data_IF_728679294358
#
_entry.id   IF_728679294358
#
_cell.length_a   1.000
_cell.length_b   1.000
_cell.length_c   1.000
_cell.angle_alpha   90.00
_cell.angle_beta   90.00
_cell.angle_gamma   90.00
#
_symmetry.space_group_name_H-M   'P 1'
#
loop_
_entity.id
_entity.type
_entity.pdbx_description
1 polymer ?
#
# COMPACT_ATOMS: atom_id res chain seq x y z
N UNK A 1 2.25 34.85 9.67
CA UNK A 1 2.23 33.47 9.47
C UNK A 1 2.83 32.78 8.49
N UNK A 2 3.81 32.34 8.73
CA UNK A 2 4.84 31.65 7.95
C UNK A 2 4.57 30.35 8.15
N UNK A 3 3.77 29.19 6.41
CA UNK A 3 3.23 28.28 6.65
C UNK A 3 4.66 27.39 6.93
N UNK A 4 4.41 26.52 7.62
CA UNK A 4 5.63 25.54 7.84
C UNK A 4 5.16 24.28 6.77
N UNK A 5 6.85 23.84 6.42
CA UNK A 5 6.40 22.78 5.54
C UNK A 5 5.65 21.35 5.76
N UNK A 6 4.62 21.59 4.88
CA UNK A 6 3.67 19.72 5.20
C UNK A 6 3.62 19.25 3.87
N UNK A 7 4.15 17.94 3.88
CA UNK A 7 3.82 17.26 2.39
C UNK A 7 3.00 16.34 2.47
N UNK A 8 2.00 16.21 1.86
CA UNK A 8 1.10 15.08 1.32
C UNK A 8 1.53 14.60 0.19
N UNK A 9 1.86 13.03 0.06
CA UNK A 9 2.27 12.39 -0.92
C UNK A 9 1.15 11.41 -1.07
N UNK A 10 0.10 12.29 -2.51
CA UNK A 10 -0.90 11.54 -3.31
C UNK A 10 -0.88 11.17 -4.94
N UNK A 11 0.05 10.11 -5.31
CA UNK A 11 -0.15 9.79 -6.68
C UNK A 11 -0.61 8.35 -7.19
N UNK A 12 -1.38 8.11 -6.01
CA UNK A 12 -1.59 6.75 -6.12
C UNK A 12 -2.19 5.58 -6.85
N UNK A 13 -1.71 4.87 -7.92
CA UNK A 13 -2.56 4.28 -8.75
C UNK A 13 -2.75 2.84 -8.17
N UNK A 14 -3.52 1.87 -8.74
CA UNK A 14 -4.99 0.83 -8.34
C UNK A 14 -3.57 -0.29 -9.05
N UNK A 15 -3.20 -0.59 -9.69
CA UNK A 15 -2.78 -0.89 -10.61
C UNK A 15 -3.26 -2.77 -11.52
N UNK A 16 -4.61 -1.89 -10.93
CA UNK A 16 -5.95 -2.75 -11.88
C UNK A 16 -7.21 -2.33 -12.73
N UNK A 17 -7.23 -2.66 -13.85
CA UNK A 17 -8.10 -1.99 -14.80
C UNK A 17 -9.62 -2.91 -14.39
N UNK A 18 -10.86 -2.14 -14.11
CA UNK A 18 -12.36 -2.39 -14.18
C UNK A 18 -13.02 -1.90 -15.48
N UNK A 19 -13.31 -2.51 -16.19
CA UNK A 19 -14.62 -2.16 -17.11
C UNK A 19 -15.80 -1.32 -16.27
N UNK A 20 -16.41 -0.56 -16.96
CA UNK A 20 -16.89 0.60 -16.52
C UNK A 20 -18.44 -0.09 -15.90
N UNK A 21 -18.70 -1.24 -16.36
CA UNK A 21 -20.11 -1.86 -16.20
C UNK A 21 -20.08 -3.02 -15.31
N UNK A 22 -18.78 -3.16 -14.96
CA UNK A 22 -18.27 -4.17 -13.86
C UNK A 22 -17.72 -3.34 -12.60
N UNK A 23 -17.95 -2.43 -12.82
CA UNK A 23 -17.00 -1.41 -11.54
C UNK A 23 -18.60 -1.65 -10.70
N UNK A 24 -19.69 -1.20 -11.12
CA UNK A 24 -21.62 -1.62 -10.44
C UNK A 24 -21.32 -2.54 -9.54
N UNK A 25 -20.83 -3.94 -9.93
CA UNK A 25 -20.72 -5.14 -9.86
C UNK A 25 -19.81 -5.11 -8.47
N UNK A 26 -19.00 -4.57 -8.08
CA UNK A 26 -17.76 -4.65 -7.05
C UNK A 26 -18.48 -4.78 -5.94
N UNK A 27 -17.93 -5.64 -5.17
CA UNK A 27 -18.42 -5.43 -3.68
C UNK A 27 -17.24 -5.31 -2.87
N UNK A 28 -16.94 -4.42 -1.21
CA UNK A 28 -16.01 -4.43 -0.71
C UNK A 28 -16.37 -4.76 0.78
N UNK A 29 -16.58 -5.56 0.82
CA UNK A 29 -17.08 -6.56 2.26
C UNK A 29 -15.98 -7.78 2.05
N UNK A 30 -15.53 -8.00 3.44
CA UNK A 30 -14.75 -8.54 3.69
C UNK A 30 -14.33 -10.31 3.04
N UNK A 31 -16.03 -10.43 2.51
CA UNK A 31 -16.28 -11.76 2.45
C UNK A 31 -15.78 -11.82 1.10
N UNK A 32 -16.23 -10.26 0.16
CA UNK A 32 -16.12 -10.14 -0.98
C UNK A 32 -14.61 -10.20 -1.80
N UNK A 33 -13.60 -9.99 -0.73
CA UNK A 33 -12.37 -9.05 -1.28
C UNK A 33 -11.62 -10.44 -0.66
N UNK A 34 -11.40 -11.70 0.66
CA UNK A 34 -10.51 -12.54 0.66
C UNK A 34 -11.61 -14.08 0.71
N UNK A 35 -12.66 -13.92 1.16
CA UNK A 35 -13.44 -14.84 1.44
C UNK A 35 -14.05 -15.57 0.45
N UNK A 36 -15.41 -16.47 0.58
CA UNK A 36 -15.87 -17.05 -0.37
C UNK A 36 -16.26 -16.37 -1.44
N UNK A 37 -16.51 -15.41 -1.41
CA UNK A 37 -16.77 -14.11 -2.95
C UNK A 37 -15.46 -13.96 -4.13
N UNK A 38 -14.93 -13.94 -3.29
CA UNK A 38 -13.41 -13.43 -3.96
C UNK A 38 -13.43 -13.75 -5.44
N UNK A 39 -12.92 -15.01 -5.87
CA UNK A 39 -13.44 -15.61 -7.03
C UNK A 39 -13.98 -15.31 -7.93
N UNK A 40 -15.45 -14.76 -7.60
CA UNK A 40 -16.43 -14.21 -8.50
C UNK A 40 -16.30 -12.83 -8.99
N UNK A 41 -15.85 -12.45 -7.46
CA UNK A 41 -14.85 -10.61 -7.40
C UNK A 41 -13.75 -10.51 -8.80
N UNK A 42 -12.99 -11.43 -8.87
CA UNK A 42 -11.71 -11.18 -9.36
C UNK A 42 -11.62 -11.41 -10.63
N UNK A 43 -13.05 -12.22 -11.18
CA UNK A 43 -13.31 -12.28 -12.94
C UNK A 43 -13.71 -10.59 -13.44
N UNK A 44 -13.85 -9.42 -12.71
CA UNK A 44 -14.12 -8.79 -12.73
C UNK A 44 -13.04 -7.17 -13.18
N UNK A 45 -11.79 -7.86 -12.49
CA UNK A 45 -10.62 -6.95 -12.69
C UNK A 45 -9.63 -7.79 -13.40
N UNK A 46 -8.90 -7.03 -14.23
CA UNK A 46 -7.78 -7.06 -15.17
C UNK A 46 -6.54 -6.45 -14.37
N UNK A 47 -5.62 -7.53 -14.04
CA UNK A 47 -3.97 -7.22 -13.12
C UNK A 47 -3.08 -7.87 -13.91
N UNK A 48 -2.31 -7.65 -14.82
CA UNK A 48 -0.97 -7.48 -14.91
C UNK A 48 0.00 -7.48 -14.59
N UNK A 49 1.27 -8.12 -14.49
CA UNK A 49 2.84 -7.78 -14.17
C UNK A 49 3.03 -6.35 -14.19
N UNK A 50 3.05 -5.95 -15.41
CA UNK A 50 3.45 -4.18 -15.68
C UNK A 50 2.26 -3.67 -14.94
N UNK A 51 1.10 -3.91 -14.87
CA UNK A 51 0.01 -2.45 -13.70
C UNK A 51 0.52 -3.12 -12.21
N UNK A 52 1.00 -3.93 -11.88
CA UNK A 52 1.62 -4.31 -10.56
C UNK A 52 2.73 -4.15 -10.51
N UNK A 53 3.65 -3.87 -11.36
CA UNK A 53 5.21 -3.27 -10.99
C UNK A 53 5.15 -1.79 -10.64
N UNK A 54 4.51 -0.97 -11.91
CA UNK A 54 3.63 0.44 -11.77
C UNK A 54 3.22 0.76 -10.64
N UNK A 55 2.31 -0.30 -10.20
CA UNK A 55 1.62 0.08 -8.68
C UNK A 55 2.67 0.08 -7.65
N UNK A 56 3.12 -0.52 -7.55
CA UNK A 56 4.35 -0.16 -6.12
C UNK A 56 5.82 0.32 -6.62
N UNK A 57 6.20 0.61 -7.72
CA UNK A 57 7.25 1.66 -8.15
C UNK A 57 6.47 2.94 -7.44
N UNK A 58 4.88 3.47 -7.71
CA UNK A 58 4.50 4.53 -7.86
C UNK A 58 3.99 4.51 -6.30
N UNK A 59 3.37 4.12 -5.54
CA UNK A 59 2.56 3.85 -4.20
C UNK A 59 3.60 3.51 -3.58
N UNK A 60 4.66 2.81 -3.53
CA UNK A 60 5.77 2.36 -2.85
C UNK A 60 7.21 3.43 -2.73
N UNK A 61 7.80 2.65 -4.00
CA UNK A 61 8.88 3.32 -3.53
C UNK A 61 9.10 4.56 -4.09
N UNK A 62 8.11 5.10 -4.78
CA UNK A 62 7.84 6.96 -5.63
C UNK A 62 7.59 7.65 -3.94
N UNK A 63 6.95 6.97 -3.21
CA UNK A 63 6.60 7.15 -1.54
C UNK A 63 8.30 7.35 -0.48
N UNK A 64 8.56 6.49 -0.49
CA UNK A 64 10.18 6.19 -0.10
C UNK A 64 11.39 6.96 -0.65
N UNK A 65 11.29 7.52 -1.88
CA UNK A 65 12.84 8.05 -2.61
C UNK A 65 11.99 9.42 -2.40
N UNK A 66 10.94 10.01 -2.21
CA UNK A 66 10.61 11.11 -2.00
C UNK A 66 10.55 11.61 -0.57
N UNK A 67 10.15 10.95 0.63
CA UNK A 67 10.30 10.87 1.67
C UNK A 67 12.17 11.10 2.42
N UNK A 68 13.58 9.89 1.46
CA UNK A 68 13.96 10.33 1.79
C UNK A 68 14.87 11.48 1.68
N UNK A 69 13.79 11.72 0.36
CA UNK A 69 15.06 13.19 -0.38
C UNK A 69 14.44 14.54 0.50
N UNK A 70 13.40 14.41 1.04
CA UNK A 70 13.13 15.60 1.97
C UNK A 70 13.05 15.57 3.57
N UNK A 71 14.05 14.36 4.01
CA UNK A 71 14.13 14.51 5.22
C UNK A 71 15.06 15.28 5.69
N UNK A 72 16.34 15.44 5.15
CA UNK A 72 17.34 16.38 5.50
C UNK A 72 16.61 18.26 5.45
N UNK A 73 16.00 18.11 4.74
CA UNK A 73 15.26 19.48 4.70
C UNK A 73 14.17 19.79 6.37
N UNK A 74 13.62 18.48 6.08
CA UNK A 74 12.70 18.48 7.60
C UNK A 74 12.92 18.48 8.35
N UNK A 75 14.31 17.73 8.83
CA UNK A 75 15.12 17.96 10.18
C UNK A 75 15.46 19.34 10.67
N UNK A 76 15.39 19.90 10.01
CA UNK A 76 15.44 21.40 10.21
C UNK A 76 14.46 22.47 10.53
N UNK A 77 13.12 21.39 10.53
CA UNK A 77 12.35 22.31 10.89
C UNK A 77 11.64 21.85 12.38
N UNK A 78 11.33 22.64 13.51
CA UNK A 78 11.18 22.47 14.67
C UNK A 78 9.77 21.54 14.71
N UNK A 79 8.87 21.85 13.48
CA UNK A 79 7.53 20.84 13.59
C UNK A 79 7.16 20.24 12.16
N UNK A 80 8.01 19.61 11.76
CA UNK A 80 8.31 18.64 10.56
C UNK A 80 7.32 17.52 11.12
N UNK A 81 6.24 17.44 9.47
CA UNK A 81 5.37 16.40 9.35
C UNK A 81 5.37 15.77 8.31
N UNK A 82 5.34 14.49 8.07
CA UNK A 82 4.97 13.76 7.18
C UNK A 82 3.60 12.94 7.19
N UNK A 83 2.66 13.17 5.67
CA UNK A 83 1.42 12.69 6.01
C UNK A 83 1.38 11.86 5.05
N UNK A 84 1.67 10.38 5.00
CA UNK A 84 1.50 9.44 4.13
C UNK A 84 0.09 8.90 3.54
N UNK A 85 -0.35 9.27 2.57
CA UNK A 85 -1.92 8.88 2.34
C UNK A 85 -2.09 7.36 1.46
N UNK A 86 -2.58 6.41 2.68
CA UNK A 86 -2.83 5.02 2.75
C UNK A 86 -3.78 4.56 1.86
N UNK A 87 -4.64 3.16 2.51
CA UNK A 87 -5.90 3.07 2.23
C UNK A 87 -6.28 1.84 2.80
N UNK A 88 -7.63 1.87 3.28
CA UNK A 88 -8.07 0.58 4.30
C UNK A 88 -7.76 -0.68 3.48
N UNK A 89 -7.04 -0.98 2.43
CA UNK A 89 -6.71 -2.12 1.74
C UNK A 89 -5.55 -2.32 2.09
N UNK A 90 -4.31 -1.65 2.93
CA UNK A 90 -3.21 -1.60 3.48
C UNK A 90 -3.51 -2.48 4.83
N UNK A 91 -4.91 -2.63 5.53
CA UNK A 91 -5.19 -3.06 6.67
C UNK A 91 -4.64 -4.94 6.71
N UNK A 92 -4.10 -5.31 7.65
CA UNK A 92 -3.39 -6.61 7.72
C UNK A 92 -4.37 -7.85 7.62
N UNK A 93 -5.83 -7.38 8.23
CA UNK A 93 -6.89 -8.22 7.27
C UNK A 93 -6.53 -8.94 6.16
N UNK A 94 -6.32 -8.17 5.23
CA UNK A 94 -6.66 -8.40 3.63
C UNK A 94 -5.03 -9.34 3.27
N UNK A 95 -4.71 -9.80 4.25
CA UNK A 95 -3.23 -10.78 4.13
C UNK A 95 -3.73 -12.09 4.05
N UNK A 96 -4.06 -13.23 3.42
CA UNK A 96 -4.51 -14.32 3.48
C UNK A 96 -3.08 -15.25 4.38
N UNK A 97 -1.95 -14.24 4.05
CA UNK A 97 -0.86 -15.84 4.39
C UNK A 97 -0.16 -15.08 5.85
N UNK A 98 -0.86 -15.99 6.36
CA UNK A 98 -0.20 -15.76 8.33
C UNK A 98 0.99 -15.04 8.30
N UNK A 99 2.21 -15.85 7.57
CA UNK A 99 3.76 -14.96 7.50
C UNK A 99 3.91 -14.13 7.43
N UNK A 100 3.02 -13.11 6.46
CA UNK A 100 3.11 -12.51 5.64
C UNK A 100 2.27 -11.21 6.92
N UNK A 101 1.59 -11.51 6.96
CA UNK A 101 0.46 -10.43 8.65
C UNK A 101 1.30 -10.55 9.78
N UNK A 102 1.88 -11.72 10.04
CA UNK A 102 2.65 -11.49 11.26
C UNK A 102 4.09 -10.72 11.17
N UNK A 103 4.89 -10.64 9.94
CA UNK A 103 6.07 -9.86 9.60
C UNK A 103 5.44 -8.66 9.70
N UNK A 104 4.49 -8.12 8.63
CA UNK A 104 4.00 -6.71 8.56
C UNK A 104 3.27 -5.97 9.98
N UNK A 105 2.89 -6.79 11.22
CA UNK A 105 2.22 -6.96 12.57
C UNK A 105 3.51 -6.59 13.45
N UNK A 106 4.05 -7.08 13.38
CA UNK A 106 5.27 -6.82 14.33
C UNK A 106 6.15 -5.81 14.23
N UNK A 107 6.07 -4.88 15.17
CA UNK A 107 6.29 -3.24 15.25
C UNK A 107 8.00 -3.38 15.37
N UNK A 108 8.43 -4.33 16.47
CA UNK A 108 9.79 -4.13 17.30
C UNK A 108 10.60 -4.93 15.64
N UNK A 109 10.22 -5.66 15.16
CA UNK A 109 11.29 -6.20 14.10
C UNK A 109 10.77 -5.81 12.85
N UNK A 110 10.19 -4.89 12.19
CA UNK A 110 10.25 -4.27 11.32
C UNK A 110 11.48 -3.29 10.72
N UNK A 111 11.55 -4.02 9.96
CA UNK A 111 13.18 -3.09 8.54
C UNK A 111 12.84 -2.73 7.35
N UNK A 112 13.32 -1.76 7.16
CA UNK A 112 13.20 -1.07 5.06
C UNK A 112 13.39 -2.74 4.60
N UNK A 113 14.36 -3.32 4.71
CA UNK A 113 14.79 -4.76 3.70
C UNK A 113 14.01 -5.58 3.94
N UNK A 114 12.95 -5.71 5.23
CA UNK A 114 11.92 -7.01 4.96
C UNK A 114 10.55 -6.35 4.26
N UNK A 115 10.91 -5.13 4.42
CA UNK A 115 9.37 -4.45 3.49
C UNK A 115 9.69 -4.44 1.95
N UNK A 116 11.05 -4.22 1.29
CA UNK A 116 11.69 -4.54 0.72
C UNK A 116 11.66 -6.17 -0.30
N UNK A 117 12.32 -6.91 0.45
CA UNK A 117 11.90 -8.30 0.43
C UNK A 117 10.94 -8.89 0.03
N UNK A 118 9.96 -8.40 0.75
CA UNK A 118 8.41 -8.69 0.48
C UNK A 118 7.59 -8.21 -0.95
N UNK A 119 7.87 -7.08 -0.66
CA UNK A 119 7.50 -6.35 -2.15
C UNK A 119 8.00 -7.30 -3.37
N UNK A 120 9.31 -7.96 -3.41
CA UNK A 120 10.19 -8.45 -4.33
C UNK A 120 9.66 -9.75 -4.70
N UNK A 121 8.96 -10.56 -3.76
CA UNK A 121 8.96 -11.43 -3.01
C UNK A 121 7.51 -11.66 -4.29
N UNK A 122 6.41 -10.71 -3.91
CA UNK A 122 5.55 -10.91 -4.57
C UNK A 122 5.16 -10.38 -6.02
N UNK A 123 6.18 -9.42 -6.24
CA UNK A 123 6.26 -8.92 -7.77
C UNK A 123 6.75 -10.83 -8.49
N UNK A 124 7.76 -11.39 -7.73
CA UNK A 124 8.38 -12.56 -8.28
C UNK A 124 6.98 -13.55 -8.49
N UNK A 125 6.28 -13.59 -7.45
CA UNK A 125 5.35 -14.70 -7.43
C UNK A 125 3.89 -14.23 -8.79
N UNK A 126 3.43 -12.89 -8.50
CA UNK A 126 2.84 -12.48 -9.59
C UNK A 126 3.28 -12.88 -11.08
N UNK A 127 4.70 -12.91 -11.42
CA UNK A 127 5.16 -12.96 -13.04
C UNK A 127 4.90 -14.60 -12.99
N UNK A 128 4.79 -15.56 -11.76
CA UNK A 128 4.99 -16.80 -12.10
C UNK A 128 3.76 -17.03 -11.73
N UNK A 129 2.59 -16.26 -11.31
CA UNK A 129 1.14 -16.83 -11.57
C UNK A 129 0.82 -17.66 -10.22
N UNK A 130 1.60 -17.08 -9.37
CA UNK A 130 1.50 -18.02 -7.64
C UNK A 130 0.72 -17.32 -6.40
N UNK A 131 0.40 -16.15 -6.92
CA UNK A 131 -0.57 -15.53 -5.84
C UNK A 131 -1.55 -16.41 -5.05
N UNK A 132 -2.31 -17.36 -6.16
CA UNK A 132 -3.00 -17.73 -5.19
C UNK A 132 -2.96 -19.31 -4.45
N UNK A 133 -1.16 -19.67 -4.23
CA UNK A 133 -0.70 -20.60 -4.16
C UNK A 133 -0.21 -20.45 -2.58
N UNK A 134 0.40 -18.90 -2.75
CA UNK A 134 1.21 -18.47 -1.66
C UNK A 134 0.42 -18.06 -1.25
N UNK A 135 -0.48 -17.58 -1.47
CA UNK A 135 -2.07 -16.95 -0.84
C UNK A 135 -2.13 -15.28 -0.30
N UNK A 136 -1.33 -14.94 -1.42
CA UNK A 136 -1.43 -13.64 -1.65
C UNK A 136 -2.76 -12.66 -1.79
N UNK A 137 -3.18 -11.57 -1.64
CA UNK A 137 -4.38 -11.05 -1.80
C UNK A 137 -4.50 -11.28 -3.29
N UNK A 138 -5.31 -11.26 -3.80
CA UNK A 138 -5.72 -11.51 -4.99
C UNK A 138 -6.78 -10.69 -5.73
N UNK A 139 -7.40 -10.03 -4.82
CA UNK A 139 -7.86 -8.97 -5.29
C UNK A 139 -7.39 -7.30 -5.38
N UNK A 140 -7.12 -6.20 -6.05
CA UNK A 140 -6.36 -5.19 -5.67
C UNK A 140 -5.50 -5.58 -5.34
N UNK A 141 -4.04 -6.32 -5.63
CA UNK A 141 -3.23 -7.23 -4.91
C UNK A 141 -2.32 -6.68 -4.85
N UNK A 142 -1.32 -5.95 -6.28
CA UNK A 142 -0.92 -4.73 -6.00
C UNK A 142 -1.15 -3.62 -5.08
N UNK A 143 -1.75 -3.51 -5.41
CA UNK A 143 -2.64 -1.92 -3.96
C UNK A 143 -2.60 -2.29 -3.18
N UNK A 144 -3.13 -3.72 -2.91
CA UNK A 144 -2.96 -4.18 -0.86
C UNK A 144 -1.82 -4.55 -0.92
N UNK A 145 -1.13 -4.54 -1.11
CA UNK A 145 0.42 -4.79 -0.78
C UNK A 145 1.45 -3.93 -0.74
N UNK A 146 1.31 -2.84 -2.19
CA UNK A 146 1.81 -1.47 -1.64
C UNK A 146 1.11 -0.17 -0.73
N UNK A 147 0.34 -0.36 -0.21
CA UNK A 147 -0.48 0.17 0.81
C UNK A 147 0.07 -0.14 2.28
N UNK A 148 -0.21 -1.54 2.01
CA UNK A 148 0.39 -2.01 3.39
C UNK A 148 2.04 -2.41 3.90
N UNK A 149 2.67 -2.08 2.67
CA UNK A 149 4.36 -1.94 2.41
C UNK A 149 4.22 -0.14 2.92
N UNK A 150 3.59 0.35 2.09
CA UNK A 150 3.44 2.32 2.94
C UNK A 150 3.23 1.97 4.27
N UNK A 151 2.17 1.57 4.75
CA UNK A 151 2.19 1.68 6.59
C UNK A 151 3.47 0.85 7.29
N UNK A 152 3.84 0.01 6.86
CA UNK A 152 5.38 -0.65 6.90
C UNK A 152 6.33 0.53 7.51
N UNK A 153 6.45 1.22 6.39
CA UNK A 153 7.60 2.01 6.16
C UNK A 153 7.41 3.20 6.64
N UNK A 154 5.73 3.74 7.22
CA UNK A 154 5.57 4.87 7.79
C UNK A 154 5.92 4.85 9.54
N UNK A 155 5.66 3.27 9.77
CA UNK A 155 6.07 2.73 10.98
C UNK A 155 7.90 3.01 11.44
N UNK A 156 8.35 2.44 10.34
CA UNK A 156 10.04 2.47 10.77
C UNK A 156 10.20 4.00 10.65
N UNK A 157 9.87 5.03 9.46
CA UNK A 157 10.28 6.67 9.71
C UNK A 157 9.93 6.72 11.20
N UNK A 158 8.69 6.36 11.63
CA UNK A 158 8.24 7.13 12.91
C UNK A 158 9.07 6.51 14.11
N UNK A 159 9.88 6.04 14.16
CA UNK A 159 10.46 5.29 15.23
C UNK A 159 12.37 5.68 14.72
N UNK A 160 12.23 6.04 13.09
CA UNK A 160 13.99 6.33 13.10
C UNK A 160 14.00 7.98 13.03
N UNK A 161 13.15 9.32 13.26
CA UNK A 161 13.20 10.26 13.24
C UNK A 161 11.79 10.96 14.03
N UNK A 162 12.03 10.63 15.70
CA UNK A 162 11.43 10.50 16.35
C UNK A 162 10.74 12.15 16.55
N UNK A 163 11.65 13.12 15.75
CA UNK A 163 11.76 14.53 15.85
C UNK A 163 10.24 15.19 14.64
N UNK A 164 10.13 14.20 13.87
CA UNK A 164 8.95 14.02 13.09
C UNK A 164 7.97 13.38 12.92
N UNK A 165 6.79 14.17 13.00
CA UNK A 165 5.65 13.54 13.16
C UNK A 165 5.41 12.78 11.79
N UNK A 166 5.19 11.42 11.58
CA UNK A 166 5.15 10.85 10.17
C UNK A 166 3.90 9.89 11.00
N UNK A 167 3.03 9.98 9.49
CA UNK A 167 1.57 8.85 9.50
C UNK A 167 1.40 8.85 9.04
N UNK A 168 0.26 7.54 8.46
CA UNK A 168 -0.34 7.31 7.49
C UNK A 168 -1.54 7.57 7.89
N UNK A 169 -2.83 7.84 6.72
CA UNK A 169 -4.09 7.73 6.81
C UNK A 169 -4.80 7.34 5.69
N UNK A 170 -5.93 6.78 5.88
CA UNK A 170 -6.56 6.13 5.02
C UNK A 170 -7.99 7.44 4.98
N UNK A 171 -8.19 8.01 4.00
CA UNK A 171 -8.86 9.39 3.19
C UNK A 171 -10.43 8.45 3.46
N UNK A 172 -10.42 7.76 3.07
CA UNK A 172 -11.89 7.19 2.65
C UNK A 172 -12.00 7.19 1.46
N UNK A 173 -13.44 6.23 0.89
CA UNK A 173 -13.76 5.88 -0.21
C UNK A 173 -14.96 7.44 -0.69
N UNK A 174 -14.65 8.02 -1.77
CA UNK A 174 -14.76 9.21 -2.15
C UNK A 174 -15.15 8.79 -3.42
N UNK A 175 -16.10 8.95 -3.90
CA UNK A 175 -16.28 9.42 -6.04
C UNK A 175 -16.18 10.46 -6.20
N UNK A 176 -15.11 10.56 -7.06
CA UNK A 176 -14.56 12.03 -7.41
C UNK A 176 -15.10 11.88 -8.86
N UNK A 177 -16.82 12.86 -8.59
CA UNK A 177 -17.60 12.84 -9.58
C UNK A 177 -17.06 12.87 -11.08
N UNK A 178 -17.59 13.01 -12.11
CA UNK A 178 -17.55 13.26 -13.48
C UNK A 178 -19.57 13.41 -13.98
#
# INVERSE_FOLDING_TARGET
MIRKPQQGNNAGITGTEIKEDDWKKLRFGVEDIIGVNAASQRKLLKQTYEMSDSCLRTNYYGIKHLTEALIPILEQSNSARIVNVSSSFGKLKFFPNEKTKKMLGDVDGLTEEKVEELVEEFLEDFKNDLLETKRWPTLFSAYTVSKAAQNAYTRILAKKYPKIAINAVCPGFYLLGL
#
